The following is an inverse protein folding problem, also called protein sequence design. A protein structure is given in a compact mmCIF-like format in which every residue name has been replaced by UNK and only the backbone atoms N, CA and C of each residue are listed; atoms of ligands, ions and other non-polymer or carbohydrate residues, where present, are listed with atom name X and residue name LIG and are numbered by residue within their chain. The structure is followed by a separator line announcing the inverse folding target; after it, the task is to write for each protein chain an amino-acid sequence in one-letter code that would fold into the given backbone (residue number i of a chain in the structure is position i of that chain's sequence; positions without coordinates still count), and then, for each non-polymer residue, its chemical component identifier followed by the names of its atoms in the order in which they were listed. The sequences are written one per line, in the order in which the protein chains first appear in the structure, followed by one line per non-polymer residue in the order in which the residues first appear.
data_IF_543995622608
#
_entry.id   IF_543995622608
#
_cell.length_a   1.000
_cell.length_b   1.000
_cell.length_c   1.000
_cell.angle_alpha   90.00
_cell.angle_beta   90.00
_cell.angle_gamma   90.00
#
_symmetry.space_group_name_H-M   'P 1'
#
loop_
_entity.id
_entity.type
_entity.pdbx_description
1 polymer ?
#
# COMPACT_ATOMS: atom_id res chain seq x y z
N UNK A 1 -6.16 34.79 -2.84
CA UNK A 1 -4.89 34.88 -1.89
C UNK A 1 -3.69 34.80 -2.84
N UNK A 2 -2.73 36.01 -2.07
CA UNK A 2 -1.59 36.31 -2.87
C UNK A 2 -0.50 34.88 -2.70
N UNK A 3 -0.28 34.79 -3.95
CA UNK A 3 0.60 33.49 -3.92
C UNK A 3 1.98 33.42 -3.64
N UNK A 4 2.67 34.04 -3.02
CA UNK A 4 4.00 34.04 -2.73
C UNK A 4 4.20 34.09 -1.42
N UNK A 5 3.54 32.96 -0.52
CA UNK A 5 3.65 33.08 1.16
C UNK A 5 4.50 31.13 0.68
N UNK A 6 5.58 31.49 0.68
CA UNK A 6 6.10 30.07 1.24
C UNK A 6 5.53 29.08 2.45
N UNK A 7 4.91 29.53 3.47
CA UNK A 7 3.81 29.15 4.15
C UNK A 7 2.57 28.55 3.63
N UNK A 8 2.21 28.82 2.50
CA UNK A 8 0.59 28.56 1.70
C UNK A 8 0.41 27.16 0.96
N UNK A 9 0.03 26.25 1.37
CA UNK A 9 -0.74 25.16 0.46
C UNK A 9 -0.57 25.21 -1.15
N UNK A 10 0.12 24.49 -2.09
CA UNK A 10 -0.67 24.58 -2.97
C UNK A 10 -1.74 24.14 -3.11
N UNK A 11 -2.37 25.08 -4.54
CA UNK A 11 -3.68 24.92 -4.91
C UNK A 11 -3.96 23.51 -5.70
N UNK A 12 -5.77 23.30 -5.47
CA UNK A 12 -5.65 22.14 -6.58
C UNK A 12 -5.18 21.96 -8.00
N UNK A 13 -5.29 23.00 -8.70
CA UNK A 13 -5.06 23.09 -10.09
C UNK A 13 -3.22 23.39 -10.02
N UNK A 14 -2.67 23.55 -9.49
CA UNK A 14 -1.37 23.67 -9.22
C UNK A 14 -0.66 21.98 -8.90
N UNK A 15 -1.58 21.49 -8.02
CA UNK A 15 -1.38 20.10 -7.59
C UNK A 15 -1.11 19.07 -8.90
N UNK A 16 -2.44 19.37 -9.97
CA UNK A 16 -2.20 18.66 -10.84
C UNK A 16 -1.31 18.98 -12.00
N UNK A 17 -0.63 20.00 -12.07
CA UNK A 17 0.82 20.11 -12.81
C UNK A 17 1.75 19.39 -11.69
N UNK A 18 1.83 19.54 -10.52
CA UNK A 18 3.00 18.50 -9.76
C UNK A 18 2.67 16.98 -10.34
N UNK A 19 1.56 16.58 -10.05
CA UNK A 19 0.95 15.02 -10.49
C UNK A 19 1.13 14.63 -11.80
N UNK A 20 1.18 15.43 -13.03
CA UNK A 20 1.58 15.21 -14.10
C UNK A 20 3.04 15.01 -14.35
N UNK A 21 3.45 15.77 -13.89
CA UNK A 21 5.22 16.08 -13.80
C UNK A 21 5.76 14.80 -13.29
N UNK A 22 5.43 14.54 -12.03
CA UNK A 22 5.55 13.43 -11.24
C UNK A 22 5.78 12.41 -12.44
N UNK A 23 4.45 12.00 -12.84
CA UNK A 23 4.09 10.98 -13.81
C UNK A 23 4.98 10.78 -14.79
N UNK A 24 5.11 11.89 -15.52
CA UNK A 24 6.68 11.72 -16.41
C UNK A 24 7.86 11.17 -16.01
N UNK A 25 8.34 12.25 -14.65
CA UNK A 25 8.97 11.65 -14.44
C UNK A 25 9.44 10.23 -13.75
N UNK A 26 8.20 9.44 -13.41
CA UNK A 26 8.18 8.01 -12.77
C UNK A 26 8.30 6.94 -14.34
N UNK A 27 7.40 7.43 -15.36
CA UNK A 27 7.46 6.68 -16.64
C UNK A 27 8.55 6.57 -17.50
N UNK A 28 9.76 7.84 -17.40
CA UNK A 28 10.66 8.12 -18.49
C UNK A 28 11.97 7.82 -17.40
N UNK A 29 12.39 7.85 -16.02
CA UNK A 29 13.61 7.39 -15.61
C UNK A 29 13.70 5.96 -16.09
N UNK A 30 15.28 6.19 -15.32
CA UNK A 30 15.96 5.10 -16.00
C UNK A 30 15.29 3.51 -15.30
N UNK A 31 15.32 2.43 -16.03
CA UNK A 31 14.51 1.82 -15.09
C UNK A 31 15.15 0.63 -14.14
N UNK A 32 16.68 0.46 -13.96
CA UNK A 32 17.09 0.03 -12.68
C UNK A 32 16.90 0.38 -11.66
N UNK A 33 16.75 2.02 -11.66
CA UNK A 33 16.20 2.80 -11.19
C UNK A 33 14.98 2.95 -10.09
N UNK A 34 14.57 3.09 -11.18
CA UNK A 34 12.74 2.53 -10.80
C UNK A 34 12.52 1.42 -9.65
N UNK A 35 13.50 -0.18 -10.33
CA UNK A 35 13.24 -1.49 -9.82
C UNK A 35 13.82 -0.99 -8.40
N UNK A 36 14.92 -0.70 -8.13
CA UNK A 36 15.77 -0.57 -6.80
C UNK A 36 14.62 0.48 -6.45
N UNK A 37 14.05 1.37 -6.19
CA UNK A 37 13.17 2.22 -5.78
C UNK A 37 11.93 1.88 -5.26
N UNK A 38 11.51 0.42 -6.36
CA UNK A 38 10.52 -0.66 -6.28
C UNK A 38 10.92 -1.03 -5.14
N UNK A 39 11.68 -2.22 -5.29
CA UNK A 39 12.29 -2.65 -3.97
C UNK A 39 12.45 -2.23 -2.74
N UNK A 40 12.68 -0.80 -2.53
CA UNK A 40 12.65 0.00 -1.17
C UNK A 40 11.20 0.28 -1.02
N UNK A 41 10.76 0.63 -1.62
CA UNK A 41 8.80 0.70 -1.27
C UNK A 41 8.11 -0.86 -1.01
N UNK A 42 8.32 -2.07 -1.44
CA UNK A 42 8.01 -3.34 -1.09
C UNK A 42 8.25 -3.25 0.51
N UNK A 43 9.85 -3.17 0.52
CA UNK A 43 10.58 -3.16 2.03
C UNK A 43 9.52 -1.95 2.93
N UNK A 44 9.04 -0.71 2.72
CA UNK A 44 8.27 0.04 3.41
C UNK A 44 7.30 0.06 3.92
N UNK A 45 6.33 -0.79 3.13
CA UNK A 45 5.23 -1.19 3.42
C UNK A 45 5.25 -2.50 3.99
N UNK A 46 6.27 -3.52 3.96
CA UNK A 46 6.46 -4.33 4.67
C UNK A 46 6.87 -4.06 6.30
N UNK A 47 7.13 -2.80 6.60
CA UNK A 47 7.56 -2.28 7.44
C UNK A 47 6.57 -2.01 8.06
N UNK A 48 5.39 -1.06 7.20
CA UNK A 48 4.60 -0.64 7.93
C UNK A 48 3.08 -1.89 8.92
N UNK A 49 3.70 -2.99 7.79
CA UNK A 49 2.38 -3.83 8.69
C UNK A 49 3.23 -4.34 9.40
N UNK A 50 4.30 -4.78 9.68
CA UNK A 50 5.22 -5.42 10.73
C UNK A 50 4.38 -4.34 12.09
N UNK A 51 4.84 -2.99 11.79
CA UNK A 51 4.56 -1.95 13.10
C UNK A 51 2.88 -2.35 13.02
N UNK A 52 2.08 -2.41 12.11
CA UNK A 52 0.49 -2.65 12.44
C UNK A 52 0.55 -3.90 13.39
N UNK A 53 0.83 -5.20 12.81
CA UNK A 53 0.99 -6.35 13.94
C UNK A 53 1.49 -6.11 15.46
N UNK A 54 2.38 -5.76 15.21
CA UNK A 54 3.34 -4.94 17.05
C UNK A 54 2.42 -4.59 17.46
N UNK A 55 1.31 -3.00 16.89
CA UNK A 55 0.49 -2.20 17.94
C UNK A 55 -0.58 -3.09 17.85
N UNK A 56 -0.79 -3.74 17.07
CA UNK A 56 -2.34 -4.60 17.45
C UNK A 56 -2.19 -6.45 18.05
N UNK A 57 -1.25 -6.70 18.62
CA UNK A 57 -0.87 -7.76 19.21
C UNK A 57 -1.31 -7.51 20.72
N UNK A 58 -1.73 -8.47 20.81
CA UNK A 58 -2.15 -8.35 22.54
C UNK A 58 -3.74 -7.68 23.11
N UNK A 59 -4.20 -7.06 21.60
CA UNK A 59 -5.38 -5.96 21.83
C UNK A 59 -6.96 -6.51 22.04
N UNK A 60 -6.98 -7.89 22.12
CA UNK A 60 -8.70 -8.13 21.93
C UNK A 60 -9.34 -8.41 22.96
N UNK A 61 -8.87 -7.35 24.24
CA UNK A 61 -9.81 -6.69 25.05
C UNK A 61 -9.96 -5.77 24.73
N UNK A 62 -9.31 -4.58 24.02
CA UNK A 62 -9.64 -3.33 23.66
C UNK A 62 -10.67 -3.14 22.51
N UNK A 63 -11.82 -2.69 22.81
CA UNK A 63 -13.01 -2.01 21.42
C UNK A 63 -12.27 -1.63 20.22
N UNK A 64 -12.72 -2.76 19.11
CA UNK A 64 -12.08 -3.31 17.59
C UNK A 64 -11.66 -2.23 17.07
N UNK A 65 -12.28 -1.49 17.03
CA UNK A 65 -12.46 0.46 16.25
C UNK A 65 -10.96 1.04 16.87
N UNK A 66 -10.70 0.83 17.74
CA UNK A 66 -9.76 1.96 18.69
C UNK A 66 -8.20 1.04 18.30
N UNK A 67 -7.94 -0.62 18.71
CA UNK A 67 -7.17 -1.13 18.05
C UNK A 67 -6.64 -1.06 16.77
N UNK A 68 -7.93 -1.22 15.60
CA UNK A 68 -7.62 -0.75 14.27
C UNK A 68 -6.75 0.70 14.33
N UNK A 69 -7.53 1.28 14.70
CA UNK A 69 -7.09 2.75 14.16
C UNK A 69 -5.66 3.28 14.83
N UNK A 70 -5.40 2.92 16.02
CA UNK A 70 -3.67 2.90 16.46
C UNK A 70 -3.23 1.68 15.63
N UNK A 71 -3.60 0.54 15.41
CA UNK A 71 -2.86 0.07 14.11
C UNK A 71 -2.36 0.90 12.81
N UNK A 72 -3.50 1.26 12.54
CA UNK A 72 -3.96 1.84 11.17
C UNK A 72 -2.80 3.27 11.11
N UNK A 73 -3.01 4.03 12.10
CA UNK A 73 -1.51 5.08 12.41
C UNK A 73 -0.33 4.71 12.36
N UNK A 74 0.20 3.69 13.14
CA UNK A 74 1.39 2.96 12.97
C UNK A 74 1.72 2.71 11.71
N UNK A 75 0.41 2.20 10.61
CA UNK A 75 0.91 1.49 9.35
C UNK A 75 1.13 3.18 8.17
N UNK A 76 0.58 4.03 8.68
CA UNK A 76 0.69 5.26 8.06
C UNK A 76 2.38 5.70 7.57
N UNK A 77 3.41 5.13 8.73
CA UNK A 77 4.89 4.93 8.66
C UNK A 77 5.05 4.37 7.09
N UNK A 78 4.51 3.66 6.44
CA UNK A 78 4.69 2.63 4.86
C UNK A 78 5.06 3.99 3.94
N UNK A 79 3.59 4.68 3.89
CA UNK A 79 3.43 5.30 2.72
C UNK A 79 4.06 6.82 3.17
N UNK A 80 4.68 7.21 4.42
CA UNK A 80 5.33 8.81 4.62
C UNK A 80 6.59 7.86 4.22
N UNK A 81 7.47 6.79 4.78
CA UNK A 81 8.70 6.34 4.02
C UNK A 81 8.89 6.58 2.48
N UNK A 82 7.61 5.61 1.58
CA UNK A 82 7.80 5.79 0.39
C UNK A 82 7.63 7.41 -0.34
N UNK A 83 7.33 8.35 0.41
CA UNK A 83 6.90 9.71 -0.53
C UNK A 83 8.52 10.80 0.04
N UNK A 84 8.68 10.37 1.18
CA UNK A 84 9.78 11.18 1.91
C UNK A 84 11.12 10.77 1.24
N UNK A 85 11.10 9.61 0.87
CA UNK A 85 12.30 8.84 0.20
C UNK A 85 12.47 8.68 -1.14
N UNK A 86 11.38 8.89 -1.59
CA UNK A 86 11.17 9.06 -3.18
C UNK A 86 11.22 7.49 -3.55
N UNK A 87 10.54 6.56 -2.91
CA UNK A 87 10.51 5.18 -3.53
C UNK A 87 8.97 4.74 -4.75
N UNK A 88 9.21 4.23 -5.35
CA UNK A 88 8.05 3.69 -6.17
C UNK A 88 7.33 2.60 -5.75
N UNK A 89 6.35 3.08 -5.41
CA UNK A 89 4.75 2.27 -4.72
C UNK A 89 3.80 2.09 -5.69
N UNK A 90 3.62 1.31 -6.25
CA UNK A 90 2.96 0.86 -7.56
C UNK A 90 1.12 1.33 -7.61
N UNK A 91 0.66 1.24 -6.41
CA UNK A 91 -0.78 2.09 -6.30
C UNK A 91 -0.34 3.40 -6.25
N UNK A 92 0.27 4.41 -5.80
CA UNK A 92 0.87 5.74 -5.82
C UNK A 92 0.92 6.09 -7.15
N UNK A 93 2.02 4.67 -8.05
CA UNK A 93 2.16 5.45 -9.63
C UNK A 93 0.88 4.98 -10.42
N UNK A 94 -0.20 4.51 -9.81
CA UNK A 94 -1.26 4.58 -10.76
C UNK A 94 -1.68 6.21 -10.99
N UNK A 95 -1.21 7.31 -10.02
CA UNK A 95 -1.75 8.55 -10.71
C UNK A 95 -0.59 9.26 -11.65
N UNK A 96 0.35 8.06 -12.39
CA UNK A 96 0.83 8.31 -13.96
C UNK A 96 -0.04 8.44 -14.76
N UNK A 97 -1.16 7.60 -14.73
CA UNK A 97 -2.70 7.74 -15.70
C UNK A 97 -2.89 9.79 -16.01
N UNK A 98 -2.55 10.56 -14.99
CA UNK A 98 -2.83 11.76 -15.24
C UNK A 98 -1.90 12.43 -16.16
N UNK A 99 -0.04 11.93 -16.38
CA UNK A 99 0.24 12.02 -17.80
C UNK A 99 0.01 11.32 -18.60
N UNK A 100 -0.59 10.20 -18.76
CA UNK A 100 -1.16 9.50 -20.06
C UNK A 100 -2.00 9.89 -20.52
N UNK A 101 -2.69 10.65 -19.89
CA UNK A 101 -4.44 11.41 -19.69
C UNK A 101 -4.30 12.86 -20.74
N UNK A 102 -3.11 13.64 -20.26
CA UNK A 102 -2.65 15.10 -20.75
C UNK A 102 -1.86 14.58 -21.99
N UNK A 103 -1.46 13.18 -22.71
CA UNK A 103 -0.57 12.83 -23.57
C UNK A 103 1.07 12.67 -23.85
N UNK A 104 1.42 13.28 -22.56
CA UNK A 104 2.29 13.37 -22.06
C UNK A 104 3.51 11.82 -21.92
N UNK A 105 2.79 10.77 -22.10
CA UNK A 105 3.37 9.43 -22.18
C UNK A 105 2.50 8.80 -23.13
N UNK A 106 3.37 7.73 -23.11
CA UNK A 106 2.54 6.64 -24.08
C UNK A 106 1.84 5.37 -23.15
N UNK A 107 0.75 4.22 -23.73
CA UNK A 107 0.41 3.14 -23.29
C UNK A 107 1.81 2.19 -22.76
N UNK A 108 2.60 1.99 -23.76
CA UNK A 108 3.75 0.98 -23.62
C UNK A 108 4.20 1.63 -22.03
N UNK A 109 4.64 2.74 -22.16
CA UNK A 109 5.49 3.65 -21.20
C UNK A 109 4.91 3.46 -19.90
N UNK A 110 3.83 3.56 -19.47
CA UNK A 110 3.02 3.19 -18.38
C UNK A 110 3.00 2.02 -18.15
N UNK A 111 2.64 1.30 -18.80
CA UNK A 111 2.33 -0.66 -18.71
C UNK A 111 4.12 -0.70 -18.41
N UNK A 112 5.02 -0.94 -18.71
CA UNK A 112 6.16 -1.33 -18.67
C UNK A 112 6.53 -0.88 -17.10
N UNK A 113 6.45 0.89 -17.16
CA UNK A 113 6.80 1.37 -15.39
C UNK A 113 5.81 0.58 -14.59
N UNK A 114 4.26 0.17 -14.78
CA UNK A 114 3.82 -0.55 -13.52
C UNK A 114 4.14 -1.91 -13.34
N UNK A 115 4.68 -2.58 -14.75
CA UNK A 115 5.18 -3.75 -14.26
C UNK A 115 6.75 -4.31 -13.46
N UNK A 116 7.48 -3.53 -14.00
CA UNK A 116 8.65 -2.69 -13.18
C UNK A 116 8.48 -3.04 -11.43
N UNK A 117 7.66 -1.89 -11.26
CA UNK A 117 7.42 -1.62 -10.23
C UNK A 117 6.51 -2.47 -9.13
N UNK A 118 5.85 -3.02 -9.88
CA UNK A 118 5.25 -4.23 -9.25
C UNK A 118 5.66 -5.60 -8.94
N UNK A 119 6.58 -5.67 -9.72
CA UNK A 119 7.73 -6.83 -9.26
C UNK A 119 8.47 -6.60 -8.73
N UNK A 120 9.03 -5.22 -8.61
CA UNK A 120 10.26 -4.70 -7.81
C UNK A 120 9.44 -4.53 -6.08
N UNK A 121 8.72 -4.58 -5.68
CA UNK A 121 7.73 -4.25 -4.79
C UNK A 121 7.48 -5.59 -4.22
N UNK A 122 6.86 -6.29 -5.39
CA UNK A 122 6.60 -8.07 -4.65
C UNK A 122 8.15 -8.26 -4.01
N UNK A 123 9.34 -8.24 -4.77
CA UNK A 123 10.53 -9.00 -4.17
C UNK A 123 10.98 -8.05 -2.98
N UNK A 124 10.86 -6.65 -2.98
CA UNK A 124 11.20 -6.24 -1.54
C UNK A 124 10.25 -6.67 -0.27
N UNK A 125 8.98 -7.04 -0.92
CA UNK A 125 8.09 -7.75 0.08
C UNK A 125 8.73 -9.19 0.88
N UNK A 126 9.05 -9.74 -0.31
CA UNK A 126 9.71 -11.32 0.06
C UNK A 126 11.01 -11.19 0.51
N UNK A 127 11.72 -10.52 0.51
CA UNK A 127 13.13 -9.91 1.24
C UNK A 127 12.31 -9.75 2.52
N UNK A 128 11.63 -8.92 2.97
CA UNK A 128 11.24 -8.26 4.22
C UNK A 128 10.41 -9.81 5.17
N UNK A 129 9.67 -10.21 4.70
CA UNK A 129 9.26 -11.56 4.52
C UNK A 129 10.38 -12.92 5.47
N UNK A 130 11.15 -12.96 4.42
CA UNK A 130 12.47 -13.66 4.48
C UNK A 130 13.39 -13.54 6.17
N UNK A 131 13.54 -12.12 6.26
CA UNK A 131 14.22 -11.49 7.35
C UNK A 131 13.30 -11.38 8.43
N UNK A 132 12.28 -11.38 8.27
CA UNK A 132 11.12 -11.15 9.70
C UNK A 132 11.27 -12.59 10.25
N UNK A 133 10.62 -13.83 9.25
CA UNK A 133 10.88 -15.30 9.09
C UNK A 133 12.32 -15.29 10.52
N UNK A 134 13.19 -15.39 9.89
CA UNK A 134 14.82 -15.19 9.92
C UNK A 134 14.91 -14.65 11.78
N UNK A 135 14.48 -13.62 11.69
CA UNK A 135 14.05 -12.97 13.12
C UNK A 135 13.64 -13.84 14.27
N UNK A 136 12.51 -14.76 14.11
CA UNK A 136 12.26 -15.75 14.86
C UNK A 136 10.66 -14.60 15.92
N UNK A 137 10.35 -13.24 14.99
CA UNK A 137 9.56 -11.96 15.64
C UNK A 137 8.37 -13.02 15.59
N UNK A 138 8.06 -13.99 15.15
CA UNK A 138 6.55 -14.92 15.01
C UNK A 138 6.21 -15.65 16.45
N UNK A 139 7.38 -15.81 17.30
CA UNK A 139 7.55 -16.06 18.58
C UNK A 139 7.27 -15.03 19.54
N UNK A 140 7.07 -13.59 19.71
CA UNK A 140 6.60 -12.66 20.02
C UNK A 140 5.46 -12.53 20.82
N UNK A 141 5.36 -12.21 22.30
CA UNK A 141 4.38 -12.18 22.90
C UNK A 141 3.78 -13.48 23.29
N UNK A 142 4.52 -14.61 23.37
CA UNK A 142 4.31 -15.84 23.55
C UNK A 142 3.53 -16.61 22.33
N UNK A 143 4.01 -16.29 21.22
CA UNK A 143 3.28 -16.51 20.05
C UNK A 143 2.26 -15.71 19.54
N UNK A 144 1.55 -15.08 20.18
CA UNK A 144 0.43 -13.97 19.59
C UNK A 144 0.63 -13.06 18.55
N UNK A 145 1.90 -12.56 18.23
CA UNK A 145 2.50 -11.87 17.12
C UNK A 145 2.28 -12.66 15.85
N UNK A 146 2.84 -13.90 15.95
CA UNK A 146 2.58 -15.00 14.44
C UNK A 146 1.03 -15.51 14.73
N UNK A 147 0.32 -15.53 15.84
CA UNK A 147 -1.09 -16.11 15.20
C UNK A 147 -1.86 -14.71 15.26
N UNK A 148 -1.70 -13.21 15.05
CA UNK A 148 -2.12 -11.91 14.90
C UNK A 148 -1.98 -11.70 12.90
N UNK A 149 -0.52 -12.73 12.86
CA UNK A 149 -0.48 -12.59 11.17
C UNK A 149 -1.39 -13.91 10.46
N UNK A 150 -1.45 -14.44 11.03
CA UNK A 150 -2.21 -15.78 10.69
C UNK A 150 -3.73 -15.55 10.24
N UNK A 151 -4.41 -14.40 11.76
CA UNK A 151 -5.35 -14.52 11.54
C UNK A 151 -5.75 -13.18 10.61
N UNK A 152 -4.21 -11.96 10.16
CA UNK A 152 -4.81 -10.92 8.81
C UNK A 152 -4.88 -11.88 7.79
N UNK A 153 -3.80 -12.54 7.67
CA UNK A 153 -3.49 -13.03 6.45
C UNK A 153 -4.84 -13.75 5.76
N UNK A 154 -5.42 -14.56 6.98
CA UNK A 154 -6.66 -15.97 6.61
C UNK A 154 -7.80 -15.20 6.62
N UNK A 155 -7.97 -13.92 6.72
CA UNK A 155 -9.49 -13.01 7.01
C UNK A 155 -8.96 -12.77 5.38
N UNK A 156 -8.05 -12.13 4.86
CA UNK A 156 -7.95 -11.34 3.47
C UNK A 156 -7.94 -12.42 2.41
N UNK A 157 -7.83 -13.94 2.40
CA UNK A 157 -8.36 -14.97 1.27
C UNK A 157 -9.78 -15.53 1.73
N UNK A 158 -10.78 -14.85 2.43
CA UNK A 158 -12.42 -15.30 2.21
C UNK A 158 -12.77 -14.49 1.71
N UNK A 159 -12.43 -13.61 0.92
CA UNK A 159 -13.26 -12.37 0.38
C UNK A 159 -13.69 -13.17 -0.61
N UNK A 160 -15.35 -12.84 -1.33
CA UNK A 160 -15.61 -12.76 -2.73
C UNK A 160 -14.65 -11.98 -3.41
N UNK A 161 -15.04 -12.41 -5.05
CA UNK A 161 -14.32 -12.00 -5.80
C UNK A 161 -14.62 -10.21 -6.04
N UNK A 162 -15.67 -10.07 -6.00
CA UNK A 162 -16.41 -8.83 -5.63
C UNK A 162 -16.31 -7.66 -4.62
N UNK A 163 -16.05 -8.42 -3.31
CA UNK A 163 -15.87 -7.35 -1.97
C UNK A 163 -14.33 -7.33 -2.12
N UNK A 164 -13.47 -8.17 -2.58
CA UNK A 164 -11.89 -8.32 -3.06
C UNK A 164 -11.65 -7.16 -3.77
N UNK A 165 -12.33 -7.06 -5.06
CA UNK A 165 -12.44 -5.98 -5.56
C UNK A 165 -12.73 -4.43 -5.02
N UNK A 166 -13.83 -4.57 -4.71
CA UNK A 166 -14.28 -3.22 -4.00
C UNK A 166 -13.36 -2.52 -2.97
N UNK A 167 -12.85 -3.36 -1.91
CA UNK A 167 -12.00 -3.38 -1.10
C UNK A 167 -10.84 -2.67 -1.86
N UNK A 168 -10.03 -3.45 -2.68
CA UNK A 168 -9.33 -2.79 -3.50
C UNK A 168 -9.70 -1.09 -4.00
N UNK A 169 -10.65 -1.23 -4.27
CA UNK A 169 -11.30 0.08 -4.84
C UNK A 169 -10.89 1.27 -4.16
N UNK A 170 -11.35 0.72 -2.36
CA UNK A 170 -11.54 1.85 -1.18
C UNK A 170 -10.16 1.82 -0.65
N UNK A 171 -8.93 0.95 -0.79
CA UNK A 171 -7.84 0.94 -0.54
C UNK A 171 -7.09 1.98 -1.56
N UNK A 172 -7.17 1.65 -2.23
CA UNK A 172 -6.36 2.82 -3.56
C UNK A 172 -6.85 4.17 -3.64
N UNK A 173 -8.37 4.34 -3.57
CA UNK A 173 -8.87 5.84 -3.18
C UNK A 173 -8.45 6.52 -2.22
N UNK A 174 -7.99 6.11 -1.22
CA UNK A 174 -7.47 6.25 -0.03
C UNK A 174 -5.78 6.90 0.25
N UNK A 175 -5.12 5.42 -1.24
CA UNK A 175 -3.53 5.65 -0.79
C UNK A 175 -3.63 7.18 -2.08
N UNK A 176 -4.27 6.74 -3.40
CA UNK A 176 -3.64 8.16 -4.09
C UNK A 176 -4.42 9.24 -3.46
N UNK A 177 -5.60 9.88 -2.93
CA UNK A 177 -5.68 11.38 -1.81
C UNK A 177 -4.71 11.20 -1.25
N UNK A 178 -4.23 10.43 -0.13
CA UNK A 178 -3.04 10.90 0.61
C UNK A 178 -2.01 11.21 -0.25
N UNK A 179 -1.24 10.94 -1.69
CA UNK A 179 0.08 11.21 -2.02
C UNK A 179 -0.81 12.38 -2.59
N UNK A 180 -1.69 12.69 -3.21
CA UNK A 180 -2.07 13.70 -3.81
C UNK A 180 -2.68 14.94 -2.61
N UNK A 181 -2.77 14.60 -1.66
CA UNK A 181 -2.73 15.86 -0.67
C UNK A 181 -1.23 16.31 -0.35
N UNK A 182 -0.29 15.48 0.25
CA UNK A 182 0.68 15.42 0.13
C UNK A 182 1.59 16.09 -1.10
N UNK A 183 0.73 16.29 -2.34
CA UNK A 183 1.52 17.35 -3.34
C UNK A 183 1.12 18.89 -2.88
N UNK A 184 0.66 19.13 -1.78
CA UNK A 184 0.53 20.53 -1.81
C UNK A 184 0.68 21.25 -0.50
N UNK A 185 1.77 19.80 0.04
CA UNK A 185 2.35 20.23 1.31
C UNK A 185 3.69 20.52 0.76
N UNK A 186 4.74 22.01 1.41
CA UNK A 186 5.65 22.12 1.09
C UNK A 186 6.90 22.21 2.18
N UNK A 187 6.57 21.44 3.03
CA UNK A 187 7.25 21.27 4.74
C UNK A 187 7.18 19.64 4.50
N UNK A 188 8.26 18.93 5.43
CA UNK A 188 8.37 17.52 5.85
C UNK A 188 7.30 16.98 6.57
N UNK A 189 6.65 18.21 7.04
CA UNK A 189 5.62 17.54 8.43
C UNK A 189 4.31 17.66 7.43
N UNK A 190 4.08 18.65 6.47
CA UNK A 190 3.19 18.67 5.69
C UNK A 190 2.74 17.16 5.28
N UNK A 191 3.59 16.98 4.24
CA UNK A 191 3.76 15.91 3.60
C UNK A 191 3.54 14.26 4.35
N UNK A 192 4.14 14.44 5.99
CA UNK A 192 4.12 12.97 6.49
C UNK A 192 2.91 13.11 6.87
N UNK A 193 2.45 14.04 7.91
CA UNK A 193 0.96 13.96 8.91
C UNK A 193 0.04 14.17 8.12
N UNK A 194 -0.20 14.80 6.67
CA UNK A 194 -1.95 14.61 5.78
C UNK A 194 -1.78 13.28 5.20
N UNK A 195 -0.96 12.50 5.13
CA UNK A 195 -1.18 11.02 4.81
C UNK A 195 -1.76 10.25 6.26
N UNK A 196 -1.27 10.37 7.16
CA UNK A 196 -1.76 9.86 8.18
C UNK A 196 -2.40 8.97 8.81
N UNK A 197 -4.10 10.40 8.21
CA UNK A 197 -5.38 9.67 8.50
C UNK A 197 -5.88 9.03 7.33
N UNK A 198 -5.81 9.47 6.28
CA UNK A 198 -6.28 8.84 5.02
C UNK A 198 -5.81 7.35 4.76
N UNK A 199 -4.90 6.68 5.66
CA UNK A 199 -3.70 5.71 5.85
C UNK A 199 -3.99 4.90 6.78
N UNK A 200 -4.55 5.32 7.77
CA UNK A 200 -5.00 4.38 9.08
C UNK A 200 -6.21 4.65 8.81
N UNK A 201 -7.20 5.15 7.91
CA UNK A 201 -8.87 4.98 8.02
C UNK A 201 -9.15 3.65 6.99
N UNK A 202 -8.15 3.95 5.98
CA UNK A 202 -8.10 2.39 4.76
C UNK A 202 -7.80 1.17 5.77
N UNK A 203 -6.59 1.24 6.51
CA UNK A 203 -6.23 0.39 7.11
C UNK A 203 -7.23 -0.14 8.27
N UNK A 204 -8.00 0.61 9.44
CA UNK A 204 -8.47 0.52 10.48
C UNK A 204 -9.80 -0.24 9.68
N UNK A 205 -10.36 -0.21 8.54
CA UNK A 205 -11.23 -0.34 8.09
C UNK A 205 -11.40 -2.03 7.17
N UNK A 206 -10.26 -1.83 7.03
CA UNK A 206 -9.45 -3.51 6.46
C UNK A 206 -10.05 -3.04 4.85
N UNK A 207 -9.49 -2.29 4.33
CA UNK A 207 -9.35 -2.03 2.98
C UNK A 207 -8.51 -2.68 2.11
N UNK A 208 -7.89 -3.36 1.18
CA UNK A 208 -7.34 -4.11 0.55
C UNK A 208 -6.58 -3.80 -0.46
N UNK A 209 -4.56 -3.78 -0.23
CA UNK A 209 -3.45 -2.69 -0.36
C UNK A 209 -3.00 -4.33 -0.84
N UNK A 210 -2.48 -4.35 -2.37
CA UNK A 210 -1.97 -5.46 -3.00
C UNK A 210 -0.61 -5.34 -2.55
N UNK A 211 0.45 -4.35 -2.70
CA UNK A 211 2.00 -4.42 -2.14
C UNK A 211 1.61 -4.52 -0.72
N UNK A 212 0.31 -4.58 -0.10
CA UNK A 212 0.46 -4.31 1.67
C UNK A 212 0.61 -6.08 1.60
N UNK A 213 -0.86 -6.54 0.93
CA UNK A 213 -0.60 -8.48 0.87
C UNK A 213 0.07 -9.08 0.74
N UNK A 214 1.17 -8.38 -0.41
CA UNK A 214 3.00 -9.40 -0.66
C UNK A 214 3.66 -9.16 0.20
N UNK A 215 3.13 -8.86 1.39
CA UNK A 215 3.77 -9.04 2.76
C UNK A 215 3.13 -10.14 3.71
N UNK A 216 1.57 -9.65 3.98
CA UNK A 216 1.13 -10.16 5.03
C UNK A 216 0.53 -11.65 4.33
N UNK A 217 0.26 -11.88 3.46
CA UNK A 217 -0.24 -12.84 3.19
C UNK A 217 0.83 -14.26 3.19
N UNK A 218 1.97 -13.81 2.39
CA UNK A 218 2.90 -14.76 2.38
C UNK A 218 3.85 -14.92 3.83
N UNK A 219 3.49 -14.02 5.00
CA UNK A 219 4.40 -13.92 5.51
C UNK A 219 3.74 -14.81 6.88
N UNK A 220 2.11 -14.86 6.28
CA UNK A 220 1.18 -16.46 6.56
C UNK A 220 1.55 -17.17 6.99
N UNK A 221 1.69 -17.33 5.38
CA UNK A 221 2.09 -18.87 4.29
C UNK A 221 3.27 -19.56 5.16
N UNK A 222 4.28 -18.17 4.97
CA UNK A 222 5.74 -19.13 6.07
C UNK A 222 5.33 -19.50 7.60
N UNK A 223 4.71 -18.56 8.25
CA UNK A 223 4.47 -18.94 9.70
C UNK A 223 3.27 -20.44 9.47
N UNK A 224 2.74 -19.98 8.76
CA UNK A 224 1.96 -21.70 8.62
C UNK A 224 2.69 -22.93 8.33
N UNK A 225 3.42 -22.82 7.56
CA UNK A 225 4.30 -23.89 6.87
C UNK A 225 5.70 -24.17 7.56
N UNK A 226 5.82 -23.61 7.75
CA UNK A 226 7.53 -23.43 9.06
C UNK A 226 7.33 -23.58 10.42
N UNK A 227 6.38 -22.81 11.43
CA UNK A 227 6.11 -22.76 12.34
C UNK A 227 6.32 -24.11 13.32
N UNK A 228 7.22 -23.78 14.29
CA UNK A 228 7.38 -25.72 15.42
C UNK A 228 5.95 -25.88 15.52
N UNK A 229 6.51 -26.82 16.78
CA UNK A 229 5.39 -27.60 17.31
C UNK A 229 5.17 -26.35 18.50
N UNK A 230 6.44 -25.98 19.31
CA UNK A 230 6.13 -24.82 20.35
C UNK A 230 5.69 -23.58 20.29
N UNK A 231 5.53 -23.23 18.73
CA UNK A 231 4.42 -22.16 18.37
C UNK A 231 3.29 -22.21 18.44
N UNK A 232 2.88 -23.49 17.54
CA UNK A 232 1.04 -23.89 17.59
C UNK A 232 0.44 -24.49 19.13
N UNK A 233 1.35 -24.83 20.03
CA UNK A 233 1.42 -25.40 21.32
C UNK A 233 1.09 -24.16 21.90
N UNK A 234 1.68 -22.48 22.23
CA UNK A 234 1.83 -22.03 22.87
C UNK A 234 0.27 -20.86 22.06
N UNK A 235 0.17 -20.84 21.11
CA UNK A 235 -1.18 -20.33 20.45
C UNK A 235 -2.47 -20.96 20.56
N UNK A 236 -2.42 -22.47 20.71
CA UNK A 236 -3.69 -23.12 21.30
C UNK A 236 -4.05 -23.43 19.54
N UNK A 237 -3.76 -23.53 18.83
CA UNK A 237 -4.19 -23.61 17.13
C UNK A 237 -3.17 -24.79 16.31
N UNK A 238 -3.50 -24.82 15.07
CA UNK A 238 -3.01 -26.03 14.41
C UNK A 238 -2.57 -25.60 12.95
N UNK A 239 -1.70 -25.71 12.08
CA UNK A 239 -1.94 -25.48 10.67
C UNK A 239 -3.12 -25.86 9.38
N UNK A 240 -3.88 -26.53 9.95
CA UNK A 240 -4.94 -27.06 9.77
C UNK A 240 -6.27 -26.15 9.77
N UNK A 241 -6.24 -25.20 10.47
CA UNK A 241 -7.15 -23.71 10.62
C UNK A 241 -7.08 -23.13 9.89
N UNK A 242 -5.96 -22.91 9.11
CA UNK A 242 -5.55 -21.97 7.98
C UNK A 242 -5.12 -22.43 7.05
N UNK A 243 -5.90 -24.07 6.45
CA UNK A 243 -5.90 -24.27 5.56
C UNK A 243 -6.21 -23.76 4.05
N UNK A 244 -6.47 -22.27 3.89
CA UNK A 244 -6.65 -21.53 2.81
C UNK A 244 -5.66 -20.68 2.52
N UNK A 245 -4.81 -20.69 3.40
CA UNK A 245 -3.20 -19.92 3.77
C UNK A 245 -2.36 -20.62 2.75
N UNK A 246 -2.51 -20.54 1.13
CA UNK A 246 -1.46 -21.48 0.08
C UNK A 246 -1.35 -20.13 -0.61
N UNK A 247 0.08 -20.59 -1.92
CA UNK A 247 0.32 -19.48 -2.87
C UNK A 247 -1.30 -19.27 -4.22
N UNK A 248 -1.89 -20.29 -4.09
CA UNK A 248 -2.64 -20.26 -4.75
C UNK A 248 -3.98 -19.32 -4.63
N UNK A 249 -4.20 -19.65 -3.62
CA UNK A 249 -5.60 -18.83 -2.72
C UNK A 249 -4.71 -17.16 -2.77
N UNK A 250 -3.51 -17.26 -2.50
CA UNK A 250 -2.84 -15.92 -2.15
C UNK A 250 -3.14 -15.45 -3.63
N UNK A 251 -3.01 -15.84 -4.56
CA UNK A 251 -3.03 -15.27 -5.94
C UNK A 251 -4.68 -14.99 -6.62
N UNK A 252 -5.15 -16.24 -6.36
CA UNK A 252 -6.55 -15.96 -6.63
C UNK A 252 -7.45 -15.14 -6.43
N UNK A 253 -7.88 -15.80 -4.91
CA UNK A 253 -8.51 -15.29 -3.83
C UNK A 253 -8.38 -13.16 -3.62
N UNK A 254 -6.67 -13.23 -3.35
CA UNK A 254 -6.83 -12.04 -2.75
C UNK A 254 -6.21 -10.97 -4.02
N UNK A 255 -4.76 -11.69 -4.27
CA UNK A 255 -3.70 -10.28 -5.70
C UNK A 255 -4.47 -10.05 -6.57
N UNK A 256 -4.69 -11.21 -6.86
CA UNK A 256 -5.36 -10.86 -8.53
C UNK A 256 -6.73 -9.34 -8.09
N UNK A 257 -7.93 -9.70 -7.73
CA UNK A 257 -9.12 -9.11 -7.45
C UNK A 257 -8.59 -8.06 -6.84
N UNK A 258 -7.44 -7.83 -5.31
CA UNK A 258 -7.38 -6.09 -5.22
C UNK A 258 -6.32 -5.56 -5.87
N UNK A 259 -5.97 -6.11 -6.63
CA UNK A 259 -4.41 -5.22 -8.02
C UNK A 259 -5.62 -5.08 -9.20
N UNK A 260 -6.91 -5.47 -9.50
CA UNK A 260 -7.90 -4.74 -9.98
C UNK A 260 -8.49 -3.61 -9.65
N UNK A 261 -8.96 -3.84 -8.42
CA UNK A 261 -9.74 -2.93 -7.45
C UNK A 261 -9.03 -1.57 -7.33
N UNK A 262 -7.84 -1.89 -7.22
CA UNK A 262 -6.51 -0.77 -6.79
C UNK A 262 -6.23 0.08 -8.07
N UNK A 263 -6.31 -0.74 -9.18
CA UNK A 263 -5.89 -0.05 -10.95
C UNK A 263 -7.40 1.24 -10.29
N UNK A 264 -8.32 0.13 -10.44
CA UNK A 264 -9.75 0.84 -10.57
C UNK A 264 -9.70 2.55 -9.89
N UNK A 265 -9.44 2.47 -8.59
CA UNK A 265 -9.74 2.95 -7.28
C UNK A 265 -8.65 4.41 -7.49
N UNK A 266 -7.53 3.81 -7.91
CA UNK A 266 -6.10 5.15 -8.23
C UNK A 266 -6.63 5.60 -9.79
N UNK A 267 -6.77 4.97 -10.75
CA UNK A 267 -6.84 5.19 -12.09
C UNK A 267 -7.78 6.25 -12.64
N UNK A 268 -9.07 5.86 -12.74
CA UNK A 268 -10.37 5.88 -12.78
C UNK A 268 -10.86 7.06 -11.33
N UNK A 269 -10.88 6.73 -10.40
CA UNK A 269 -11.66 7.92 -9.67
C UNK A 269 -10.57 8.99 -9.35
N UNK A 270 -9.45 8.71 -9.04
CA UNK A 270 -8.30 10.13 -8.51
C UNK A 270 -8.09 10.62 -10.16
N UNK A 271 -7.28 9.55 -10.82
CA UNK A 271 -6.45 10.27 -11.55
C UNK A 271 -6.62 11.00 -12.50
N UNK A 272 -7.73 10.65 -13.31
CA UNK A 272 -8.89 10.75 -14.22
C UNK A 272 -9.81 11.88 -13.82
N UNK A 273 -10.58 12.13 -12.35
CA UNK A 273 -11.46 12.93 -12.20
C UNK A 273 -10.48 14.07 -11.99
N UNK A 274 -9.63 14.38 -11.69
CA UNK A 274 -8.65 15.41 -11.01
C UNK A 274 -7.93 15.80 -12.81
N UNK A 275 -8.01 15.25 -13.57
CA UNK A 275 -7.41 15.36 -14.52
C UNK A 275 -8.83 15.84 -15.33
N UNK A 276 -9.92 15.62 -15.45
CA UNK A 276 -10.84 16.27 -16.18
C UNK A 276 -11.16 17.29 -15.52
N UNK A 277 -11.05 17.82 -14.44
CA UNK A 277 -11.23 19.23 -13.36
C UNK A 277 -10.55 20.57 -13.75
N UNK A 278 -8.99 19.86 -13.72
CA UNK A 278 -8.01 21.11 -14.06
C UNK A 278 -7.51 21.26 -15.26
N UNK A 279 -6.66 19.71 -16.10
CA UNK A 279 -6.35 19.56 -16.82
C UNK A 279 -6.60 20.00 -18.26
N UNK A 280 -8.10 19.25 -18.62
CA UNK A 280 -8.58 19.06 -19.74
C UNK A 280 -9.13 20.40 -20.53
N UNK A 281 -9.26 21.58 -19.56
CA UNK A 281 -9.36 23.24 -20.01
C UNK A 281 -8.12 23.56 -20.80
N UNK A 282 -7.48 23.25 -20.65
CA UNK A 282 -5.74 23.81 -20.61
C UNK A 282 -5.47 23.60 -22.49
N UNK A 283 -5.69 22.64 -22.82
CA UNK A 283 -5.07 22.51 -24.54
C UNK A 283 -5.81 22.70 -25.68
N UNK A 284 -6.65 24.03 -25.31
CA UNK A 284 -6.90 25.21 -26.39
C UNK A 284 -6.68 26.85 -26.54
N UNK A 285 -4.75 27.09 -26.04
CA UNK A 285 -4.54 28.00 -26.28
C UNK A 285 -2.80 27.56 -26.62
#
# INVERSE_FOLDING_TARGET
MKADNPFDLILPAAMAKVAEEAGVYKATKHPLKTFYLAITAGVFISIAFVFYITATTGTGTMPFGMAKLVGGICFSLGLILCVVCGADLFTSTVLIVVAKASGRITWGQLAKNWLNVYVGNLIGALIFVLLMWLSGEYMTANGAWGLNVLQTADHKVHHTFVEAVSLGILANLMVCLAVWMSYSGRSLMDKAFIMVLPVAMFVASGFEHSIANMFMIPMGIVIRDFATPEFWTAVGSSPENFSHLTVMNFITDNLIPVTIGNIIGGGLLVGLTYWVIYLRGNDHH
#
